data_IF_342872291653
#
_entry.id   IF_342872291653
#
_cell.length_a   1.000
_cell.length_b   1.000
_cell.length_c   1.000
_cell.angle_alpha   90.00
_cell.angle_beta   90.00
_cell.angle_gamma   90.00
#
_symmetry.space_group_name_H-M   'P 1'
#
loop_
_entity.id
_entity.type
_entity.pdbx_description
1 polymer ?
#
# COMPACT_ATOMS: atom_id res chain seq x y z
N UNK A 1 10.89 -10.07 -16.18
CA UNK A 1 10.07 -9.34 -15.62
C UNK A 1 10.92 -7.68 -15.62
N UNK A 2 10.47 -6.80 -16.30
CA UNK A 2 11.95 -5.59 -16.59
C UNK A 2 10.84 -4.51 -15.49
N UNK A 3 12.24 -4.29 -14.22
CA UNK A 3 11.90 -3.67 -13.26
C UNK A 3 12.11 -2.40 -13.82
N UNK A 4 10.95 -1.44 -13.30
CA UNK A 4 11.60 -0.10 -13.72
C UNK A 4 11.60 0.83 -12.71
N UNK A 5 13.08 1.04 -12.46
CA UNK A 5 13.59 2.46 -12.70
C UNK A 5 13.11 3.27 -10.67
N UNK A 6 12.03 3.52 -10.31
CA UNK A 6 11.70 4.34 -9.10
C UNK A 6 10.70 3.26 -7.94
N UNK A 7 11.62 2.71 -7.53
CA UNK A 7 11.17 2.02 -6.42
C UNK A 7 11.08 2.91 -5.12
N UNK A 8 9.90 3.65 -5.13
CA UNK A 8 9.00 4.18 -3.87
C UNK A 8 9.24 3.44 -2.39
N UNK A 9 9.81 4.13 -1.58
CA UNK A 9 9.78 2.93 -0.60
C UNK A 9 9.01 1.87 -0.06
N UNK A 10 9.46 0.50 0.47
CA UNK A 10 8.65 0.26 0.67
C UNK A 10 8.35 0.37 2.12
N UNK A 11 6.74 -0.31 2.89
CA UNK A 11 6.79 0.14 4.01
C UNK A 11 6.10 -1.09 4.52
N UNK A 12 6.22 -1.45 5.69
CA UNK A 12 5.44 -2.31 6.29
C UNK A 12 4.55 -2.15 7.67
N UNK A 13 3.01 -1.91 7.49
CA UNK A 13 1.91 -1.56 8.31
C UNK A 13 2.48 -2.48 9.73
N UNK A 14 2.31 -1.87 10.61
CA UNK A 14 2.74 -1.93 12.06
C UNK A 14 1.04 -2.28 12.57
N UNK A 15 -0.01 -2.00 12.15
CA UNK A 15 -1.40 -2.37 12.27
C UNK A 15 -2.27 -2.15 11.41
N UNK A 16 -3.29 -2.59 11.18
CA UNK A 16 -4.28 -2.36 10.39
C UNK A 16 -4.31 -0.83 9.57
N UNK A 17 -5.04 -0.87 8.61
CA UNK A 17 -4.72 0.62 7.57
C UNK A 17 -5.75 1.67 8.21
N UNK A 18 -7.14 1.25 8.85
CA UNK A 18 -7.94 2.37 9.57
C UNK A 18 -7.59 2.39 11.18
N UNK A 19 -6.52 2.03 11.76
CA UNK A 19 -5.91 1.92 13.05
C UNK A 19 -4.87 2.71 12.78
N UNK A 20 -4.00 3.04 11.73
CA UNK A 20 -3.16 4.27 11.39
C UNK A 20 -3.51 5.44 11.94
N UNK A 21 -2.46 6.22 12.39
CA UNK A 21 -2.71 7.99 12.69
C UNK A 21 -2.71 8.44 11.38
N UNK A 22 -3.74 9.39 10.93
CA UNK A 22 -3.61 10.24 9.75
C UNK A 22 -2.09 10.66 9.23
N UNK A 23 -1.19 10.79 9.98
CA UNK A 23 0.43 11.44 9.43
C UNK A 23 0.73 10.51 9.01
N UNK A 24 1.05 9.42 9.58
CA UNK A 24 1.52 7.98 8.71
C UNK A 24 0.86 7.31 7.62
N UNK A 25 -0.60 7.44 7.03
CA UNK A 25 -1.32 7.25 6.27
C UNK A 25 -0.60 8.35 5.03
N UNK A 26 -0.46 9.21 5.07
CA UNK A 26 -0.05 10.17 4.40
C UNK A 26 1.10 10.46 4.23
N UNK A 27 2.01 9.64 4.85
CA UNK A 27 3.79 9.67 4.82
C UNK A 27 3.62 8.32 3.81
N UNK A 28 2.76 7.08 4.26
CA UNK A 28 2.71 5.67 2.73
C UNK A 28 2.26 6.13 1.60
N UNK A 29 1.21 7.25 1.66
CA UNK A 29 0.24 7.66 0.59
C UNK A 29 1.67 8.66 -0.26
N UNK A 30 2.84 9.25 -0.19
CA UNK A 30 3.00 9.78 -0.53
C UNK A 30 4.69 9.61 -0.75
N UNK A 31 5.10 8.45 -0.16
CA UNK A 31 6.14 8.31 -0.19
C UNK A 31 6.13 6.67 -0.60
N UNK A 32 5.42 5.57 -0.64
CA UNK A 32 5.42 4.38 -0.93
C UNK A 32 5.44 3.85 -2.53
N UNK A 33 6.37 3.16 -2.85
CA UNK A 33 6.28 2.08 -3.88
C UNK A 33 5.44 0.93 -3.81
N UNK A 34 5.69 0.25 -2.36
CA UNK A 34 5.17 -1.28 -2.03
C UNK A 34 4.58 -0.76 -0.67
N UNK A 35 3.56 -1.34 -0.48
CA UNK A 35 2.86 -1.23 1.00
C UNK A 35 2.11 -2.76 1.29
N UNK A 36 3.04 -3.35 2.35
CA UNK A 36 3.01 -4.86 2.67
C UNK A 36 2.00 -4.28 4.10
N UNK A 37 0.51 -4.69 4.05
CA UNK A 37 -0.49 -4.85 5.20
C UNK A 37 -0.11 -5.63 6.46
N UNK A 38 -0.59 -4.88 7.47
CA UNK A 38 -0.37 -5.74 8.53
C UNK A 38 -0.80 -7.67 8.81
N UNK A 39 -1.86 -8.21 7.91
CA UNK A 39 -2.12 -9.04 7.62
C UNK A 39 -1.67 -9.92 6.47
N UNK A 40 -0.32 -9.53 6.08
CA UNK A 40 0.37 -10.41 5.36
C UNK A 40 -0.26 -9.84 3.81
N UNK A 41 -1.00 -9.11 3.59
CA UNK A 41 -1.44 -8.57 2.00
C UNK A 41 -0.21 -7.43 1.80
N UNK A 42 -0.17 -7.23 0.34
CA UNK A 42 0.85 -6.53 -0.48
C UNK A 42 0.23 -5.61 -1.50
N UNK A 43 0.61 -4.37 -1.28
CA UNK A 43 0.29 -3.98 -2.75
C UNK A 43 1.60 -2.88 -3.57
N UNK A 44 1.15 -3.26 -4.71
CA UNK A 44 2.66 -2.17 -5.50
C UNK A 44 2.22 -1.19 -6.28
N UNK A 45 2.77 -0.36 -6.66
CA UNK A 45 2.56 0.86 -7.10
C UNK A 45 3.33 0.33 -8.61
N UNK A 46 2.07 0.09 -10.01
CA UNK A 46 3.11 0.15 -11.25
C UNK A 46 2.72 0.98 -11.87
N UNK A 47 3.17 1.87 -12.52
CA UNK A 47 2.73 3.05 -13.59
C UNK A 47 2.11 4.05 -12.73
N UNK A 48 2.46 4.38 -11.60
CA UNK A 48 1.49 5.23 -10.69
C UNK A 48 0.34 4.86 -10.50
N UNK A 49 -0.05 3.73 -10.97
CA UNK A 49 -1.50 2.52 -10.28
C UNK A 49 -0.90 2.04 -8.93
N UNK A 50 -2.10 1.62 -8.09
CA UNK A 50 -1.38 0.78 -7.18
C UNK A 50 -2.36 -0.77 -7.52
N UNK A 51 -1.70 -2.04 -7.34
CA UNK A 51 -2.22 -3.16 -7.45
C UNK A 51 -2.14 -3.77 -5.97
N UNK A 52 -3.08 -4.83 -6.00
CA UNK A 52 -2.80 -6.06 -4.62
C UNK A 52 -2.33 -7.08 -5.56
N UNK A 53 -0.97 -7.21 -5.03
CA UNK A 53 -0.63 -8.75 -5.35
C UNK A 53 -0.96 -9.72 -4.34
N UNK A 54 -1.11 -9.28 -2.91
CA UNK A 54 -1.67 -10.58 -2.39
C UNK A 54 -2.87 -10.06 -1.18
N UNK A 55 -4.04 -10.72 -1.00
CA UNK A 55 -4.73 -9.89 -0.48
C UNK A 55 -4.97 -9.73 1.61
N UNK A 56 -3.81 -10.83 1.65
CA UNK A 56 -3.87 -11.06 2.92
C UNK A 56 -4.87 -11.77 3.79
N UNK A 57 -4.84 -11.57 5.09
CA UNK A 57 -5.66 -13.13 5.79
C UNK A 57 -6.93 -12.04 6.01
N UNK A 58 -7.12 -10.89 6.27
CA UNK A 58 -8.33 -9.72 6.38
C UNK A 58 -8.45 -8.78 5.42
N UNK A 59 -8.39 -9.42 4.61
CA UNK A 59 -8.56 -8.33 2.78
C UNK A 59 -8.13 -6.55 3.32
N UNK A 60 -7.13 -6.52 3.90
CA UNK A 60 -6.52 -5.30 4.35
C UNK A 60 -6.09 -4.36 3.09
N UNK A 61 -5.88 -5.45 2.58
CA UNK A 61 -4.94 -4.96 1.13
C UNK A 61 -5.88 -4.13 0.12
N UNK A 62 -7.06 -4.86 -0.13
CA UNK A 62 -8.44 -4.68 -0.97
C UNK A 62 -8.93 -2.95 -0.14
N UNK A 63 -9.00 -2.83 1.15
CA UNK A 63 -9.26 -1.88 1.91
C UNK A 63 -8.21 -0.33 1.33
N UNK A 64 -6.89 -1.17 1.68
CA UNK A 64 -6.22 0.19 1.09
C UNK A 64 -6.29 0.96 -0.36
N UNK A 65 -6.09 -0.32 -1.10
CA UNK A 65 -6.59 -0.04 -2.68
C UNK A 65 -8.00 0.74 -2.98
N UNK A 66 -8.57 0.31 -2.40
CA UNK A 66 -9.99 1.41 -2.22
C UNK A 66 -10.01 2.60 -1.88
N UNK A 67 -9.10 2.99 -0.71
CA UNK A 67 -9.03 4.43 -0.43
C UNK A 67 -8.13 5.30 -1.01
N UNK A 68 -6.47 4.17 -1.64
CA UNK A 68 -5.42 4.74 -2.46
C UNK A 68 -6.35 5.17 -3.83
N UNK A 69 -7.09 4.66 -4.28
CA UNK A 69 -8.08 4.81 -5.70
C UNK A 69 -8.96 6.03 -5.26
N UNK A 70 -9.93 6.49 -4.15
CA UNK A 70 -10.36 7.60 -3.72
C UNK A 70 -10.31 9.01 -3.78
N UNK A 71 -8.56 8.33 -3.64
CA UNK A 71 -7.98 9.39 -3.01
C UNK A 71 -7.18 10.41 -4.20
N UNK A 72 -7.32 9.86 -5.72
CA UNK A 72 -6.99 9.95 -6.65
C UNK A 72 -7.83 10.83 -7.66
#
# INVERSE_FOLDING_TARGET
MRYDGTRGDWFSLPKPWLELRQAMRDSVVHAAGEIRTYDGGHLIRVDGVWEVMESGTHNDADVILNVLRKAN
#
